data_IF_230348106359
#
_entry.id   IF_230348106359
#
_cell.length_a   1.000
_cell.length_b   1.000
_cell.length_c   1.000
_cell.angle_alpha   90.00
_cell.angle_beta   90.00
_cell.angle_gamma   90.00
#
_symmetry.space_group_name_H-M   'P 1'
#
loop_
_entity.id
_entity.type
_entity.pdbx_description
1 polymer ?
#
# COMPACT_ATOMS: atom_id res chain seq x y z
N UNK A 1 9.53 6.18 7.52
CA UNK A 1 7.47 5.02 7.41
C UNK A 1 6.87 5.74 8.50
N UNK A 2 7.71 5.22 9.79
CA UNK A 2 7.08 5.14 11.37
C UNK A 2 7.31 6.52 11.73
N UNK A 3 8.24 7.19 11.50
CA UNK A 3 8.33 9.39 11.96
C UNK A 3 7.56 9.79 11.16
N UNK A 4 6.66 9.66 9.77
CA UNK A 4 5.92 10.37 9.57
C UNK A 4 4.10 9.87 9.30
N UNK A 5 4.23 8.44 9.99
CA UNK A 5 3.27 7.49 10.48
C UNK A 5 2.90 8.51 11.42
N UNK A 6 3.73 8.41 12.82
CA UNK A 6 3.70 8.93 13.83
C UNK A 6 3.26 10.26 14.26
N UNK A 7 3.89 10.98 13.16
CA UNK A 7 3.78 12.64 13.56
C UNK A 7 2.76 13.17 12.81
N UNK A 8 1.68 12.02 11.62
CA UNK A 8 0.92 12.66 11.22
C UNK A 8 -0.42 12.98 11.87
N UNK A 9 -0.54 13.91 12.77
CA UNK A 9 -1.97 13.85 13.63
C UNK A 9 -2.96 14.30 12.83
N UNK A 10 -3.12 15.14 11.97
CA UNK A 10 -4.03 14.91 11.25
C UNK A 10 -4.16 14.64 9.78
N UNK A 11 -3.74 13.29 9.88
CA UNK A 11 -3.68 12.18 9.21
C UNK A 11 -3.78 13.08 7.35
N UNK A 12 -3.13 13.88 7.32
CA UNK A 12 -2.74 14.60 5.98
C UNK A 12 -1.86 13.48 4.72
N UNK A 13 -1.66 12.40 5.35
CA UNK A 13 -0.46 11.38 4.77
C UNK A 13 -1.03 10.24 4.75
N UNK A 14 -1.24 9.63 3.62
CA UNK A 14 -1.99 8.38 3.80
C UNK A 14 -0.67 7.54 3.06
N UNK A 15 -0.17 6.13 3.98
CA UNK A 15 0.48 5.74 3.34
C UNK A 15 0.01 4.17 3.22
N UNK A 16 1.06 3.67 1.85
CA UNK A 16 0.36 2.38 1.02
C UNK A 16 1.70 1.89 1.09
N UNK A 17 2.29 0.61 1.59
CA UNK A 17 3.46 -0.03 1.22
C UNK A 17 2.57 -1.51 0.71
N UNK A 18 3.58 -2.02 -0.46
CA UNK A 18 3.41 -2.88 -1.71
C UNK A 18 4.49 -3.73 -1.11
N UNK A 19 4.91 -5.34 -1.35
CA UNK A 19 5.35 -6.13 -1.41
C UNK A 19 5.68 -6.99 -2.40
N UNK A 20 6.02 -6.45 -3.58
CA UNK A 20 5.82 -7.23 -4.75
C UNK A 20 6.34 -8.69 -5.26
N UNK A 21 7.41 -9.03 -4.24
CA UNK A 21 8.05 -10.20 -4.40
C UNK A 21 7.63 -11.68 -3.73
N UNK A 22 6.22 -11.11 -3.38
CA UNK A 22 5.58 -11.92 -2.57
C UNK A 22 4.12 -11.71 -3.38
N UNK A 23 3.36 -13.32 -4.54
CA UNK A 23 2.58 -13.68 -5.00
C UNK A 23 0.92 -13.04 -4.44
N UNK A 24 -0.06 -13.12 -5.27
CA UNK A 24 -1.24 -12.93 -4.48
C UNK A 24 -1.93 -14.40 -3.95
N UNK A 25 -3.12 -14.00 -3.79
CA UNK A 25 -3.54 -14.94 -2.51
C UNK A 25 -3.77 -16.47 -3.42
N UNK A 26 -2.92 -17.96 -3.09
CA UNK A 26 -2.92 -19.23 -3.98
C UNK A 26 -1.69 -19.69 -3.64
N UNK A 27 -0.57 -18.87 -3.67
CA UNK A 27 0.86 -19.48 -3.23
C UNK A 27 0.92 -19.72 -1.73
N UNK A 28 1.20 -20.67 -1.26
CA UNK A 28 1.10 -21.22 0.26
C UNK A 28 2.23 -20.11 0.99
N UNK A 29 3.34 -19.70 0.40
CA UNK A 29 4.09 -18.60 1.06
C UNK A 29 3.62 -17.33 1.51
N UNK A 30 2.41 -17.11 0.31
CA UNK A 30 1.86 -15.89 0.39
C UNK A 30 0.58 -15.96 1.51
N UNK A 31 0.21 -17.22 1.72
CA UNK A 31 -1.51 -17.56 2.90
C UNK A 31 -0.64 -17.29 4.13
N UNK A 32 0.75 -18.48 4.40
CA UNK A 32 1.44 -17.73 5.65
C UNK A 32 1.56 -16.78 6.16
N UNK A 33 2.74 -16.07 5.06
CA UNK A 33 2.99 -14.57 5.65
C UNK A 33 1.66 -13.74 5.50
N UNK A 34 0.34 -13.65 5.35
CA UNK A 34 -0.67 -12.90 5.66
C UNK A 34 -1.32 -13.22 6.43
N UNK A 35 -1.41 -14.67 7.27
CA UNK A 35 -1.96 -14.93 8.19
C UNK A 35 -0.99 -14.51 9.34
N UNK A 36 0.67 -14.62 9.15
CA UNK A 36 1.46 -14.04 10.52
C UNK A 36 1.57 -12.43 10.26
N UNK A 37 1.17 -11.53 9.65
CA UNK A 37 0.97 -10.32 9.04
C UNK A 37 -0.38 -9.85 10.25
N UNK A 38 -1.41 -10.62 10.15
CA UNK A 38 -2.69 -10.78 10.34
C UNK A 38 -2.42 -10.65 12.18
N UNK A 39 -2.06 -11.76 12.49
CA UNK A 39 -1.74 -12.03 14.00
C UNK A 39 -1.16 -11.28 14.83
N UNK A 40 -0.35 -10.70 13.87
CA UNK A 40 0.93 -9.39 14.65
C UNK A 40 0.16 -8.30 14.71
N UNK A 41 -0.47 -7.84 13.20
CA UNK A 41 -1.05 -6.49 13.53
C UNK A 41 -2.26 -6.73 14.79
N UNK A 42 -2.85 -7.37 15.28
CA UNK A 42 -3.81 -7.92 15.69
C UNK A 42 -3.11 -7.43 17.28
N UNK A 43 -1.77 -7.98 17.58
CA UNK A 43 -1.27 -8.37 18.52
C UNK A 43 -0.61 -6.82 19.51
N UNK A 44 0.07 -6.63 18.29
CA UNK A 44 1.10 -5.14 18.13
C UNK A 44 0.86 -3.73 17.42
N UNK A 45 -0.02 -3.88 16.66
CA UNK A 45 -0.20 -2.91 15.52
C UNK A 45 0.57 -3.12 14.46
N UNK A 46 2.22 -3.52 14.74
CA UNK A 46 3.07 -3.43 13.57
C UNK A 46 3.03 -4.83 12.44
N UNK A 47 3.52 -4.11 11.10
CA UNK A 47 3.84 -4.85 10.28
C UNK A 47 4.77 -5.62 10.03
N UNK A 48 4.09 -7.27 9.52
CA UNK A 48 5.99 -7.92 10.15
C UNK A 48 6.80 -7.55 9.15
N UNK A 49 6.45 -7.07 7.97
CA UNK A 49 7.63 -7.11 6.69
C UNK A 49 8.07 -5.24 7.25
N UNK A 50 7.64 -4.74 7.33
CA UNK A 50 8.68 -3.40 7.28
C UNK A 50 8.71 -2.84 8.99
N UNK A 51 8.20 -3.37 9.63
CA UNK A 51 8.41 -3.10 11.01
C UNK A 51 7.78 -1.77 11.54
N UNK A 52 6.76 -1.19 10.87
CA UNK A 52 6.31 0.03 11.19
C UNK A 52 4.49 0.05 11.30
N UNK A 53 3.79 0.58 11.84
CA UNK A 53 2.49 0.77 11.85
C UNK A 53 1.55 0.58 10.21
N UNK A 54 2.33 1.33 9.15
CA UNK A 54 2.04 0.92 7.98
C UNK A 54 1.07 -0.62 7.21
N UNK A 55 0.53 -1.27 6.98
CA UNK A 55 0.43 -2.37 7.14
C UNK A 55 0.98 -2.55 5.26
N UNK A 56 1.53 -3.62 5.38
CA UNK A 56 2.08 -4.25 3.87
C UNK A 56 1.13 -4.81 3.27
N UNK A 57 0.29 -4.42 1.70
CA UNK A 57 -0.29 -5.20 0.90
C UNK A 57 0.58 -5.97 0.12
N UNK A 58 0.38 -7.43 -0.45
CA UNK A 58 1.05 -8.64 -0.59
C UNK A 58 0.90 -8.47 -2.33
N UNK A 59 1.75 -8.57 -2.97
CA UNK A 59 1.72 -8.43 -4.53
C UNK A 59 1.70 -7.37 -5.17
N UNK A 60 1.47 -7.31 -6.73
CA UNK A 60 1.71 -5.64 -7.29
C UNK A 60 0.64 -5.21 -7.14
N UNK A 61 0.56 -3.75 -6.46
CA UNK A 61 -0.86 -2.89 -6.91
C UNK A 61 -1.50 -2.76 -7.79
N UNK A 62 -3.12 -2.89 -7.44
CA UNK A 62 -3.75 -2.39 -8.83
C UNK A 62 -4.31 -1.18 -9.13
N UNK A 63 -3.36 -0.22 -9.94
CA UNK A 63 -3.39 1.00 -10.02
C UNK A 63 -4.93 1.68 -10.59
N UNK A 64 -5.56 0.74 -11.10
CA UNK A 64 -6.80 1.17 -11.11
C UNK A 64 -7.56 1.53 -10.17
N UNK A 65 -7.59 0.08 -9.18
CA UNK A 65 -8.43 0.23 -7.96
C UNK A 65 -7.63 1.36 -7.06
N UNK A 66 -6.70 1.63 -7.34
CA UNK A 66 -5.64 2.96 -5.90
C UNK A 66 -6.43 4.28 -6.66
N UNK A 67 -6.05 4.33 -7.92
CA UNK A 67 -6.99 5.79 -8.01
C UNK A 67 -8.27 5.86 -8.02
N UNK A 68 -9.63 4.44 -8.54
CA UNK A 68 -10.77 4.73 -7.98
C UNK A 68 -10.62 4.75 -6.49
N UNK A 69 -10.07 4.33 -5.72
CA UNK A 69 -10.67 4.86 -4.11
C UNK A 69 -9.76 6.40 -4.02
N UNK A 70 -9.26 6.27 -4.61
CA UNK A 70 -8.41 8.35 -3.87
C UNK A 70 -9.80 8.80 -4.58
N UNK A 71 -10.22 8.64 -6.08
CA UNK A 71 -10.98 9.74 -6.75
C UNK A 71 -12.69 9.30 -5.97
N UNK A 72 -12.96 8.43 -5.64
CA UNK A 72 -14.17 8.01 -4.86
C UNK A 72 -14.40 8.76 -3.31
N UNK A 73 -13.06 9.13 -2.74
CA UNK A 73 -12.75 9.63 -1.43
C UNK A 73 -12.51 11.09 -1.26
N UNK A 74 -12.05 11.92 -3.26
CA UNK A 74 -11.76 13.48 -3.09
C UNK A 74 -12.79 13.76 -4.51
N UNK A 75 -13.92 13.87 -3.87
CA UNK A 75 -15.19 14.04 -5.26
C UNK A 75 -14.95 15.46 -6.05
N UNK A 76 -14.93 16.13 -6.97
CA UNK A 76 -14.64 16.97 -7.83
C UNK A 76 -13.39 17.88 -7.65
N UNK A 77 -12.63 16.97 -7.39
CA UNK A 77 -11.21 17.61 -7.25
C UNK A 77 -10.44 17.54 -8.45
N UNK A 78 -9.29 18.06 -8.48
CA UNK A 78 -8.10 17.88 -9.25
C UNK A 78 -6.94 17.25 -8.37
N UNK A 79 -6.60 15.54 -8.73
CA UNK A 79 -5.81 14.70 -8.10
C UNK A 79 -4.37 15.10 -9.05
N UNK A 80 -2.96 15.17 -8.65
CA UNK A 80 -2.10 15.30 -9.30
C UNK A 80 -1.12 14.04 -8.63
N UNK A 81 -0.39 13.11 -9.94
CA UNK A 81 -0.09 11.93 -9.44
C UNK A 81 1.56 12.13 -9.49
N UNK A 82 2.69 12.01 -8.72
CA UNK A 82 4.01 12.42 -8.86
C UNK A 82 4.50 10.93 -8.84
N UNK A 83 5.28 10.54 -9.73
CA UNK A 83 6.03 9.08 -9.81
C UNK A 83 7.69 9.13 -10.11
N UNK A 84 8.39 8.51 -9.56
CA UNK A 84 9.57 8.35 -9.20
C UNK A 84 9.98 6.93 -8.57
N UNK A 85 10.39 6.04 -10.37
CA UNK A 85 10.61 4.72 -9.69
C UNK A 85 10.83 4.15 -11.77
N UNK A 86 11.09 2.56 -11.54
CA UNK A 86 11.42 2.07 -12.80
C UNK A 86 10.63 2.37 -14.26
N UNK A 87 10.78 2.74 -14.72
CA UNK A 87 10.39 3.85 -16.28
C UNK A 87 9.06 2.82 -16.75
N UNK A 88 9.17 1.35 -17.03
CA UNK A 88 8.40 0.49 -17.03
C UNK A 88 6.67 0.73 -16.25
N UNK A 89 6.64 1.29 -15.61
CA UNK A 89 5.66 1.55 -14.80
C UNK A 89 4.76 3.18 -15.39
N UNK A 90 5.57 3.82 -15.64
CA UNK A 90 5.10 5.21 -16.21
C UNK A 90 3.96 5.13 -17.12
N UNK A 91 4.44 4.35 -18.35
CA UNK A 91 3.35 3.95 -19.64
C UNK A 91 2.19 3.27 -18.94
N UNK A 92 1.72 2.38 -17.94
CA UNK A 92 0.35 2.06 -17.37
C UNK A 92 -0.06 2.96 -16.38
N UNK A 93 0.72 3.55 -15.30
CA UNK A 93 0.01 5.07 -14.76
C UNK A 93 -0.60 6.19 -15.80
N UNK A 94 -0.07 6.49 -16.68
CA UNK A 94 -0.29 7.49 -17.41
C UNK A 94 -1.73 7.14 -18.20
N UNK A 95 -1.90 5.86 -18.18
CA UNK A 95 -3.29 6.24 -19.29
C UNK A 95 -4.80 5.21 -17.90
N UNK A 96 -4.08 6.01 -17.03
CA UNK A 96 -5.40 5.64 -15.40
C UNK A 96 -5.90 6.75 -15.23
#
# INVERSE_FOLDING_TARGET
MDEVSENDQEGLIELHNYCTSVYEEGDARSALITMLQSIQQAKSGVDIVSGTRVKTHFARPNWRQVFKHVTINHPEQRIGVFYCGPQGLVGELRHL
#
